data_IF_411077919488
#
_entry.id   IF_411077919488
#
_cell.length_a   1.000
_cell.length_b   1.000
_cell.length_c   1.000
_cell.angle_alpha   90.00
_cell.angle_beta   90.00
_cell.angle_gamma   90.00
#
_symmetry.space_group_name_H-M   'P 1'
#
loop_
_entity.id
_entity.type
_entity.pdbx_description
1 polymer ?
#
# COMPACT_ATOMS: atom_id res chain seq x y z
N UNK A 1 80.59 34.60 -59.47
CA UNK A 1 79.15 34.78 -60.37
C UNK A 1 78.17 34.12 -58.88
N UNK A 2 77.67 34.59 -58.19
CA UNK A 2 76.41 35.10 -58.22
C UNK A 2 75.20 34.36 -58.55
N UNK A 3 74.18 33.87 -58.11
CA UNK A 3 73.52 34.88 -57.27
C UNK A 3 72.54 34.19 -56.19
N UNK A 4 72.14 34.73 -55.38
CA UNK A 4 70.91 34.94 -53.95
C UNK A 4 69.32 34.85 -54.69
N UNK A 5 68.76 34.45 -53.87
CA UNK A 5 67.45 34.96 -53.77
C UNK A 5 66.40 34.13 -52.30
N UNK A 6 66.07 35.40 -51.68
CA UNK A 6 65.25 34.73 -50.26
C UNK A 6 64.01 34.22 -50.73
N UNK A 7 63.12 33.72 -49.70
CA UNK A 7 61.69 33.67 -49.57
C UNK A 7 61.31 32.17 -49.44
N UNK A 8 60.32 31.84 -48.28
CA UNK A 8 59.23 33.08 -47.42
C UNK A 8 58.53 31.95 -46.68
N UNK A 9 58.67 32.32 -45.33
CA UNK A 9 58.08 31.58 -44.06
C UNK A 9 56.70 32.22 -44.44
N UNK A 10 55.86 31.09 -44.72
CA UNK A 10 54.33 30.70 -44.57
C UNK A 10 54.09 29.69 -43.19
N UNK A 11 53.76 30.59 -42.19
CA UNK A 11 52.69 29.80 -41.03
C UNK A 11 51.77 29.81 -40.84
N UNK A 12 51.22 27.96 -41.28
CA UNK A 12 50.00 27.56 -41.36
C UNK A 12 50.02 27.77 -39.70
N UNK A 13 48.91 28.77 -39.26
CA UNK A 13 47.92 28.94 -38.05
C UNK A 13 46.59 27.67 -37.57
N UNK A 14 47.37 26.76 -36.90
CA UNK A 14 45.79 25.82 -36.27
C UNK A 14 44.97 27.00 -35.45
N UNK A 15 43.78 26.85 -36.38
CA UNK A 15 42.91 27.44 -35.43
C UNK A 15 41.94 26.24 -34.90
N UNK A 16 42.24 25.98 -33.40
CA UNK A 16 41.80 25.24 -32.59
C UNK A 16 40.39 25.19 -32.28
N UNK A 17 39.54 25.37 -32.86
CA UNK A 17 38.49 25.36 -33.05
C UNK A 17 37.82 24.76 -31.31
N UNK A 18 37.75 25.58 -30.23
CA UNK A 18 36.93 25.27 -28.31
C UNK A 18 35.17 24.83 -28.74
N UNK A 19 35.43 23.50 -29.18
CA UNK A 19 33.95 22.68 -29.08
C UNK A 19 33.68 23.19 -27.68
N UNK A 20 32.99 23.91 -27.53
CA UNK A 20 32.34 24.13 -25.68
C UNK A 20 31.14 22.92 -25.74
N UNK A 21 31.31 22.03 -24.48
CA UNK A 21 30.57 21.47 -24.19
C UNK A 21 29.44 22.29 -23.86
N UNK A 22 28.28 21.80 -24.21
CA UNK A 22 27.10 21.91 -23.80
C UNK A 22 27.33 21.47 -22.11
N UNK A 23 26.36 22.35 -21.68
CA UNK A 23 25.85 21.61 -19.82
C UNK A 23 24.80 20.36 -20.41
N UNK A 24 25.40 19.31 -20.52
CA UNK A 24 24.40 18.15 -19.96
C UNK A 24 23.03 18.73 -19.09
N UNK A 25 22.43 19.00 -19.34
CA UNK A 25 20.42 19.15 -18.66
C UNK A 25 21.26 17.97 -17.30
N UNK A 26 21.58 17.95 -16.24
CA UNK A 26 20.88 16.84 -15.04
C UNK A 26 19.72 16.74 -15.01
N UNK A 27 19.40 15.27 -15.57
CA UNK A 27 18.37 15.19 -15.25
C UNK A 27 17.69 14.90 -14.14
N UNK A 28 16.36 15.59 -13.73
CA UNK A 28 16.20 15.62 -12.35
C UNK A 28 15.93 14.14 -11.78
N UNK A 29 16.42 14.16 -10.62
CA UNK A 29 16.78 13.27 -9.53
C UNK A 29 15.62 12.50 -9.34
N UNK A 30 15.36 11.64 -10.24
CA UNK A 30 13.81 10.74 -9.27
C UNK A 30 13.30 11.06 -8.29
N UNK A 31 12.51 12.13 -7.84
CA UNK A 31 11.68 12.02 -6.46
C UNK A 31 12.50 10.52 -5.39
N UNK A 32 13.07 10.14 -4.98
CA UNK A 32 13.35 9.20 -4.47
C UNK A 32 12.10 8.14 -3.76
N UNK A 33 11.86 7.10 -4.91
CA UNK A 33 10.31 6.80 -4.51
C UNK A 33 10.58 6.37 -2.74
N UNK A 34 10.12 6.54 -2.10
CA UNK A 34 9.56 6.12 -0.52
C UNK A 34 9.77 4.61 -0.75
N UNK A 35 11.03 4.57 -0.36
CA UNK A 35 11.87 2.74 -0.06
C UNK A 35 10.69 2.25 1.33
N UNK A 36 9.70 3.03 2.32
CA UNK A 36 9.32 2.12 3.55
C UNK A 36 8.55 1.15 3.11
N UNK A 37 8.41 0.06 3.98
CA UNK A 37 7.86 -0.97 3.85
C UNK A 37 6.13 -0.80 4.66
N UNK A 38 5.36 -1.20 4.00
CA UNK A 38 4.00 -1.58 3.93
C UNK A 38 3.63 -3.00 5.10
N UNK A 39 3.09 -2.34 5.74
CA UNK A 39 2.77 -3.26 7.01
C UNK A 39 0.96 -3.79 6.74
N UNK A 40 0.77 -4.70 7.11
CA UNK A 40 -0.86 -5.37 6.67
C UNK A 40 -0.91 -5.88 8.26
N UNK A 41 -2.04 -5.37 8.79
CA UNK A 41 -2.66 -5.94 9.70
C UNK A 41 -3.81 -6.62 9.33
N UNK A 42 -4.70 -7.87 9.60
CA UNK A 42 -5.75 -8.49 9.44
C UNK A 42 -5.74 -9.94 9.96
N UNK A 43 -7.39 -9.97 9.08
CA UNK A 43 -8.18 -11.23 9.47
C UNK A 43 -7.18 -12.56 8.25
N UNK A 44 -8.49 -13.45 7.94
CA UNK A 44 -8.36 -14.25 7.43
C UNK A 44 -7.94 -14.34 5.69
N UNK A 45 -8.30 -12.92 5.13
CA UNK A 45 -7.91 -12.81 3.29
C UNK A 45 -6.84 -12.48 3.61
N UNK A 46 -6.16 -11.86 4.74
CA UNK A 46 -4.72 -11.46 4.96
C UNK A 46 -3.74 -12.46 5.53
N UNK A 47 -4.82 -13.66 5.40
CA UNK A 47 -3.78 -14.79 6.06
C UNK A 47 -3.49 -15.53 4.47
N UNK A 48 -4.46 -15.09 3.62
CA UNK A 48 -4.41 -15.73 2.62
C UNK A 48 -5.12 -17.12 2.69
N UNK A 49 -6.43 -17.23 3.16
CA UNK A 49 -7.17 -18.78 3.64
C UNK A 49 -7.92 -19.24 2.24
N UNK A 50 -8.26 -19.88 1.88
CA UNK A 50 -8.46 -20.53 0.83
C UNK A 50 -7.47 -20.53 -0.15
N UNK A 51 -6.60 -19.73 -0.28
CA UNK A 51 -5.36 -19.33 -1.67
C UNK A 51 -4.21 -20.12 -1.42
N UNK A 52 -3.23 -20.36 -2.30
CA UNK A 52 -1.85 -20.57 -2.36
C UNK A 52 -1.26 -19.30 -1.30
N UNK A 53 -0.10 -19.29 -0.68
CA UNK A 53 0.41 -18.26 -0.18
C UNK A 53 1.05 -17.37 -1.03
N UNK A 54 1.70 -18.03 -2.05
CA UNK A 54 2.20 -17.01 -3.10
C UNK A 54 1.09 -16.15 -3.94
N UNK A 55 -0.15 -16.37 -3.51
CA UNK A 55 -1.14 -15.72 -4.16
C UNK A 55 -1.96 -14.72 -3.40
N UNK A 56 -1.46 -14.81 -2.56
CA UNK A 56 -2.12 -13.92 -0.73
C UNK A 56 -1.72 -12.54 -1.31
N UNK A 57 -2.99 -11.92 -1.28
CA UNK A 57 -2.45 -10.21 -1.45
C UNK A 57 -1.34 -9.73 -1.02
N UNK A 58 -0.55 -9.61 0.17
CA UNK A 58 0.36 -9.42 1.18
C UNK A 58 1.43 -9.63 0.30
N UNK A 59 1.51 -11.23 -0.38
CA UNK A 59 2.86 -11.64 -1.01
C UNK A 59 3.17 -10.39 -2.18
N UNK A 60 1.64 -10.61 -2.93
CA UNK A 60 1.53 -10.19 -4.39
C UNK A 60 2.26 -8.72 -4.42
N UNK A 61 1.39 -7.90 -3.39
CA UNK A 61 2.04 -5.92 -3.03
C UNK A 61 4.17 -5.94 -3.26
N UNK A 62 4.29 -7.04 -2.16
CA UNK A 62 5.70 -6.74 -2.69
C UNK A 62 6.71 -7.12 -3.96
N UNK A 63 5.87 -7.87 -4.61
CA UNK A 63 5.91 -7.95 -6.24
C UNK A 63 5.81 -7.12 -7.04
N UNK A 64 4.58 -6.29 -6.43
CA UNK A 64 4.43 -5.11 -7.77
C UNK A 64 4.69 -3.97 -7.40
N UNK A 65 5.00 -3.23 -5.45
CA UNK A 65 5.27 -2.19 -5.45
C UNK A 65 6.76 -2.01 -5.12
N UNK A 66 7.38 -3.42 -5.06
CA UNK A 66 9.03 -3.45 -4.93
C UNK A 66 9.40 -3.26 -3.48
N UNK A 67 8.50 -3.00 -2.59
CA UNK A 67 8.65 -2.92 -1.38
C UNK A 67 8.12 -4.09 -0.35
N UNK A 68 8.95 -4.05 0.52
CA UNK A 68 9.32 -5.12 1.68
C UNK A 68 7.41 -4.99 2.48
N UNK A 69 6.66 -6.20 2.78
CA UNK A 69 5.66 -6.55 3.28
C UNK A 69 5.91 -7.14 4.36
N UNK A 70 5.36 -6.74 5.64
CA UNK A 70 5.07 -6.87 7.23
C UNK A 70 3.68 -7.29 7.47
N UNK A 71 3.70 -8.53 7.84
CA UNK A 71 2.14 -9.09 8.36
C UNK A 71 2.13 -9.32 9.64
N UNK A 72 0.92 -8.90 9.85
CA UNK A 72 0.01 -9.00 11.25
C UNK A 72 -0.98 -9.78 10.88
N UNK A 73 -1.31 -10.56 11.23
CA UNK A 73 -2.90 -11.15 10.79
C UNK A 73 -3.28 -12.63 11.27
N UNK A 74 -4.31 -12.98 11.97
CA UNK A 74 -5.26 -14.14 12.15
C UNK A 74 -6.44 -14.36 11.47
N UNK A 75 -6.53 -15.56 10.92
CA UNK A 75 -7.66 -16.12 10.54
C UNK A 75 -9.01 -15.76 11.50
N UNK A 76 -9.89 -15.32 11.37
CA UNK A 76 -11.24 -14.97 12.23
C UNK A 76 -11.23 -14.01 12.93
N UNK A 77 -9.68 -13.08 12.78
CA UNK A 77 -10.08 -11.97 13.48
C UNK A 77 -11.07 -10.89 13.55
N UNK A 78 -11.46 -10.33 14.29
CA UNK A 78 -12.57 -9.50 14.29
C UNK A 78 -12.33 -7.29 14.99
N UNK A 79 -12.74 -6.97 14.70
CA UNK A 79 -12.56 -5.34 15.42
C UNK A 79 -13.68 -5.86 16.82
N UNK A 80 -14.52 -6.04 16.89
CA UNK A 80 -15.55 -6.57 18.00
C UNK A 80 -15.05 -7.65 19.32
N UNK A 81 -14.14 -8.72 18.61
CA UNK A 81 -13.27 -9.29 19.63
C UNK A 81 -11.92 -9.01 20.47
N UNK A 82 -11.55 -7.35 19.65
CA UNK A 82 -10.47 -6.93 19.97
C UNK A 82 -9.18 -7.79 19.45
N UNK A 83 -9.43 -8.52 18.44
CA UNK A 83 -7.99 -9.20 17.55
C UNK A 83 -7.77 -8.08 16.83
N UNK A 84 -8.12 -7.66 16.25
CA UNK A 84 -7.62 -6.41 15.25
C UNK A 84 -6.68 -5.49 16.41
N UNK A 85 -6.91 -5.33 17.18
CA UNK A 85 -6.50 -4.24 18.49
C UNK A 85 -5.06 -4.75 18.71
N UNK A 86 -5.24 -6.11 19.30
CA UNK A 86 -4.04 -6.98 19.73
C UNK A 86 -2.56 -7.37 18.58
N UNK A 87 -3.26 -7.51 17.47
CA UNK A 87 -2.69 -7.13 16.20
C UNK A 87 -1.96 -6.21 15.78
N UNK A 88 -2.62 -4.72 16.15
CA UNK A 88 -1.69 -3.82 15.75
C UNK A 88 -0.87 -3.29 16.66
N UNK A 89 -1.36 -3.64 17.53
CA UNK A 89 -0.06 -3.81 18.46
C UNK A 89 1.19 -4.62 18.25
N UNK A 90 0.96 -5.88 18.13
CA UNK A 90 1.50 -7.09 17.37
C UNK A 90 2.49 -6.65 16.66
N UNK A 91 2.30 -5.67 15.60
CA UNK A 91 3.01 -5.58 14.43
C UNK A 91 4.08 -4.52 14.33
N UNK A 92 3.98 -3.86 15.75
CA UNK A 92 5.20 -2.73 16.20
C UNK A 92 5.72 -1.64 14.77
N UNK A 93 4.63 -1.05 14.85
CA UNK A 93 4.91 -0.37 13.75
C UNK A 93 6.12 0.89 13.81
N UNK A 94 6.63 1.14 14.48
CA UNK A 94 7.61 1.81 15.26
C UNK A 94 9.22 1.09 14.86
N UNK A 95 9.22 -0.32 14.59
CA UNK A 95 10.53 -0.60 14.50
C UNK A 95 10.72 -0.84 13.16
N UNK A 96 9.18 -0.64 12.34
CA UNK A 96 8.79 -0.92 10.30
C UNK A 96 9.20 0.33 9.93
N UNK A 97 9.09 1.17 10.49
CA UNK A 97 8.63 2.84 9.74
C UNK A 97 7.92 2.67 8.50
N UNK A 98 7.15 2.20 8.41
CA UNK A 98 5.75 2.06 6.84
C UNK A 98 5.46 3.19 6.62
N UNK A 99 5.47 3.19 4.99
CA UNK A 99 4.79 4.15 4.58
C UNK A 99 3.18 4.25 4.26
N UNK A 100 2.69 2.99 4.14
CA UNK A 100 1.49 2.81 4.26
C UNK A 100 1.60 1.35 5.67
N UNK A 101 0.17 1.67 6.33
CA UNK A 101 -0.39 0.09 7.14
C UNK A 101 -1.95 0.39 6.32
N UNK A 102 -1.68 -0.78 6.24
CA UNK A 102 -3.22 -1.43 5.52
C UNK A 102 -3.85 -2.44 6.87
N UNK A 103 -5.39 -2.36 6.75
CA UNK A 103 -5.86 -2.84 7.74
C UNK A 103 -7.32 -3.54 7.38
N UNK A 104 -7.12 -4.99 7.60
CA UNK A 104 -8.34 -5.82 6.54
C UNK A 104 -8.93 -6.64 7.84
N UNK A 105 -10.14 -6.36 7.82
CA UNK A 105 -11.25 -6.68 8.89
C UNK A 105 -12.69 -6.20 8.31
N UNK A 106 -13.83 -6.69 9.38
CA UNK A 106 -15.04 -6.19 9.40
C UNK A 106 -15.41 -7.38 8.73
N UNK A 107 -15.72 -8.60 7.81
CA UNK A 107 -16.31 -9.63 7.38
C UNK A 107 -16.34 -10.66 8.86
N UNK A 108 -15.79 -10.69 9.59
CA UNK A 108 -16.31 -11.14 10.95
C UNK A 108 -16.83 -10.77 11.95
N UNK A 109 -16.77 -9.29 11.61
CA UNK A 109 -17.71 -8.72 12.74
C UNK A 109 -19.44 -7.97 11.87
N UNK A 110 -19.53 -8.87 10.99
CA UNK A 110 -21.18 -8.69 10.61
C UNK A 110 -22.07 -9.30 11.43
N UNK A 111 -23.04 -8.26 11.72
CA UNK A 111 -24.10 -8.92 13.13
C UNK A 111 -23.49 -8.61 14.27
N UNK A 112 -22.59 -8.01 14.67
CA UNK A 112 -22.22 -7.49 16.14
C UNK A 112 -22.21 -5.67 16.19
N UNK A 113 -22.41 -5.67 17.63
CA UNK A 113 -22.68 -4.22 17.93
C UNK A 113 -22.15 -3.47 17.04
N UNK A 114 -22.77 -2.60 16.30
CA UNK A 114 -21.89 -1.10 15.95
C UNK A 114 -21.22 -0.61 16.51
N UNK A 115 -21.74 -0.60 18.03
CA UNK A 115 -20.72 1.11 18.58
C UNK A 115 -19.33 0.16 19.17
N UNK A 116 -19.58 -1.50 19.31
CA UNK A 116 -18.72 -1.76 19.80
C UNK A 116 -17.47 -1.42 18.43
N UNK A 117 -17.77 -2.47 17.37
CA UNK A 117 -17.14 -2.02 16.04
C UNK A 117 -16.68 -0.45 16.23
N UNK A 118 -17.09 0.43 16.60
CA UNK A 118 -16.84 2.05 16.28
C UNK A 118 -15.83 2.14 17.76
N UNK A 119 -16.10 1.68 18.53
CA UNK A 119 -15.33 2.04 19.40
C UNK A 119 -13.36 1.33 19.67
N UNK A 120 -13.88 0.15 19.02
CA UNK A 120 -12.71 -0.65 18.53
C UNK A 120 -11.80 -0.13 16.95
N UNK A 121 -12.49 0.39 16.35
CA UNK A 121 -12.01 0.80 14.96
C UNK A 121 -11.00 1.96 15.28
N UNK A 122 -11.63 2.77 15.98
CA UNK A 122 -11.07 4.40 16.79
C UNK A 122 -9.64 3.80 17.43
N UNK A 123 -10.10 2.53 18.09
CA UNK A 123 -8.74 2.57 19.20
C UNK A 123 -7.49 2.08 18.29
N UNK A 124 -7.70 1.10 17.04
CA UNK A 124 -6.99 0.40 16.39
C UNK A 124 -6.21 2.00 15.40
N UNK A 125 -7.61 2.82 14.88
CA UNK A 125 -6.70 3.61 13.95
C UNK A 125 -5.37 4.70 14.38
N UNK A 126 -6.01 5.62 16.22
CA UNK A 126 -5.47 6.05 17.05
C UNK A 126 -4.33 5.25 17.31
N UNK A 127 -4.12 3.86 17.40
CA UNK A 127 -2.87 3.25 17.49
C UNK A 127 -2.05 3.57 16.52
N UNK A 128 -2.53 3.19 15.32
CA UNK A 128 -1.64 3.27 14.02
C UNK A 128 -1.34 4.74 13.88
N UNK A 129 -1.77 5.62 14.02
CA UNK A 129 -1.49 7.15 14.02
C UNK A 129 -0.15 7.46 14.97
N UNK A 130 -0.67 6.56 16.33
CA UNK A 130 0.78 7.29 17.80
C UNK A 130 1.47 6.35 16.52
N UNK A 131 1.86 5.15 16.16
CA UNK A 131 3.23 4.47 16.25
C UNK A 131 3.72 4.70 15.01
N UNK A 132 3.04 4.84 13.61
CA UNK A 132 3.37 5.71 12.44
C UNK A 132 2.74 6.82 12.25
N UNK A 133 3.33 8.13 12.58
CA UNK A 133 2.34 8.94 12.13
C UNK A 133 2.70 9.68 10.76
N UNK A 134 3.27 9.23 10.46
CA UNK A 134 3.45 9.81 9.02
C UNK A 134 3.45 8.42 7.89
N UNK A 135 2.36 7.28 8.14
CA UNK A 135 2.22 6.52 7.52
C UNK A 135 0.57 7.12 6.83
N UNK A 136 0.56 6.42 5.15
CA UNK A 136 -0.63 6.54 5.10
C UNK A 136 -1.22 5.73 5.53
N UNK A 137 -2.24 5.10 5.69
CA UNK A 137 -3.54 4.24 6.45
C UNK A 137 -4.69 3.78 5.21
N UNK A 138 -4.72 2.65 5.15
CA UNK A 138 -5.37 2.22 3.92
C UNK A 138 -6.63 0.89 4.54
N UNK A 139 -7.90 0.78 4.71
CA UNK A 139 -8.82 -0.27 5.06
C UNK A 139 -9.49 -0.84 3.98
N UNK A 140 -9.31 -2.10 3.90
CA UNK A 140 -10.14 -3.45 3.04
C UNK A 140 -11.47 -3.96 4.04
N UNK A 141 -12.66 -3.38 3.82
CA UNK A 141 -13.31 -3.63 4.38
C UNK A 141 -14.33 -5.05 3.98
N UNK A 142 -15.93 -5.14 4.14
CA UNK A 142 -16.42 -6.16 4.40
C UNK A 142 -15.93 -6.72 3.02
N UNK A 143 -16.37 -8.05 2.87
CA UNK A 143 -16.35 -8.83 1.56
C UNK A 143 -17.86 -9.76 1.54
N UNK A 144 -18.71 -9.35 0.22
CA UNK A 144 -19.75 -9.25 0.49
C UNK A 144 -20.13 -10.95 0.18
N UNK A 145 -19.53 -11.63 -0.04
CA UNK A 145 -19.42 -13.78 -0.23
C UNK A 145 -18.82 -14.10 1.11
N UNK A 146 -18.64 -13.19 2.31
CA UNK A 146 -17.97 -14.11 3.09
C UNK A 146 -19.44 -14.18 4.15
N UNK A 147 -20.08 -12.99 4.18
CA UNK A 147 -21.31 -13.09 5.25
C UNK A 147 -22.50 -12.25 4.93
N UNK A 148 -22.26 -12.72 3.53
CA UNK A 148 -23.30 -12.08 2.92
C UNK A 148 -23.26 -10.35 2.54
N UNK A 149 -24.28 -9.68 2.19
CA UNK A 149 -24.06 -8.37 1.52
C UNK A 149 -25.47 -7.20 2.09
N UNK A 150 -26.42 -8.15 3.08
CA UNK A 150 -27.51 -7.74 3.48
C UNK A 150 -27.20 -6.24 4.75
N UNK A 151 -28.38 -5.88 5.34
CA UNK A 151 -28.67 -4.58 6.13
C UNK A 151 -27.36 -4.73 7.34
N UNK A 152 -26.90 -5.58 7.72
CA UNK A 152 -26.00 -6.19 8.81
C UNK A 152 -24.42 -5.71 8.05
N UNK A 153 -24.66 -6.57 7.12
CA UNK A 153 -22.75 -6.13 6.22
C UNK A 153 -22.67 -4.71 5.81
N UNK A 154 -23.72 -4.22 5.84
CA UNK A 154 -23.79 -2.50 5.21
C UNK A 154 -23.28 -1.79 6.86
N UNK A 155 -24.51 -1.68 7.65
CA UNK A 155 -24.08 -1.39 9.40
C UNK A 155 -22.83 -1.44 9.68
N UNK A 156 -22.04 -2.77 9.36
CA UNK A 156 -20.97 -3.31 10.27
C UNK A 156 -19.58 -2.35 9.03
N UNK A 157 -19.79 -2.18 7.82
CA UNK A 157 -19.20 -1.46 7.21
C UNK A 157 -18.96 0.15 7.30
N UNK A 158 -20.46 0.76 7.55
CA UNK A 158 -20.34 1.98 7.72
C UNK A 158 -19.86 2.39 9.26
N UNK A 159 -20.34 1.75 10.21
CA UNK A 159 -19.52 1.81 11.61
C UNK A 159 -17.54 1.90 11.00
N UNK A 160 -17.35 1.42 10.44
CA UNK A 160 -15.77 0.73 10.42
C UNK A 160 -15.56 2.41 9.55
N UNK A 161 -16.06 2.61 8.26
CA UNK A 161 -15.30 3.73 7.48
C UNK A 161 -15.69 5.04 8.56
N UNK A 162 -16.88 5.00 9.14
CA UNK A 162 -17.08 6.52 9.91
C UNK A 162 -15.97 6.34 11.37
N UNK A 163 -15.87 5.52 11.89
CA UNK A 163 -15.15 5.27 13.08
C UNK A 163 -13.54 6.27 12.75
N UNK A 164 -12.85 4.85 11.47
CA UNK A 164 -11.88 5.29 10.49
C UNK A 164 -11.62 7.00 10.61
N UNK A 165 -13.03 7.33 9.58
CA UNK A 165 -12.37 8.01 9.24
C UNK A 165 -12.81 9.59 10.36
N UNK A 166 -13.61 9.29 11.37
CA UNK A 166 -13.73 10.27 12.72
C UNK A 166 -12.18 10.73 13.27
N UNK A 167 -10.78 9.60 13.26
CA UNK A 167 -9.91 9.58 13.76
C UNK A 167 -8.87 10.16 12.82
N UNK A 168 -9.52 9.50 11.52
CA UNK A 168 -8.19 10.14 10.23
C UNK A 168 -8.89 10.37 9.14
N UNK A 169 -9.20 11.46 8.52
CA UNK A 169 -10.29 11.81 7.58
C UNK A 169 -9.40 11.24 6.20
N UNK A 170 -7.81 11.21 6.24
CA UNK A 170 -7.41 10.79 5.11
C UNK A 170 -7.48 9.14 4.69
N UNK A 171 -7.79 8.46 5.22
CA UNK A 171 -7.82 7.20 5.05
C UNK A 171 -8.72 6.43 3.96
N UNK A 172 -7.66 5.92 2.98
CA UNK A 172 -8.30 5.34 1.67
C UNK A 172 -8.98 3.83 1.94
N UNK A 173 -10.16 4.04 1.86
CA UNK A 173 -10.47 2.58 1.70
C UNK A 173 -11.16 1.96 0.29
N UNK A 174 -11.03 0.89 0.71
CA UNK A 174 -11.11 -0.51 -0.63
C UNK A 174 -12.11 -1.07 0.06
N UNK A 175 -13.71 -0.88 -0.26
CA UNK A 175 -14.44 -1.74 -0.06
C UNK A 175 -15.41 -2.57 -1.19
N UNK A 176 -14.91 -4.32 -0.70
CA UNK A 176 -15.76 -5.08 -1.68
C UNK A 176 -17.08 -4.86 -1.86
N UNK A 177 -17.53 -4.68 -0.56
CA UNK A 177 -19.06 -4.31 -0.54
C UNK A 177 -19.57 -2.92 -1.23
N UNK A 178 -19.04 -1.91 -0.66
CA UNK A 178 -19.68 -0.80 -1.07
C UNK A 178 -19.03 -0.35 -2.43
N UNK A 179 -18.55 -0.90 -2.98
CA UNK A 179 -17.88 -0.50 -4.45
C UNK A 179 -18.65 -1.70 -5.62
N UNK A 180 -19.09 -2.71 -5.18
CA UNK A 180 -20.22 -3.47 -5.67
C UNK A 180 -19.53 -4.93 -6.31
N UNK A 181 -18.08 -5.10 -5.55
CA UNK A 181 -17.20 -5.95 -6.38
C UNK A 181 -18.30 -7.11 -6.38
N UNK A 182 -18.42 -8.09 -8.06
CA UNK A 182 -18.03 -8.75 -8.28
C UNK A 182 -16.91 -10.01 -8.53
N UNK A 183 -17.13 -10.87 -7.88
CA UNK A 183 -15.71 -11.51 -7.79
C UNK A 183 -16.08 -13.24 -7.68
N UNK A 184 -14.91 -14.28 -8.33
CA UNK A 184 -15.11 -15.87 -7.81
C UNK A 184 -14.95 -15.63 -6.33
N UNK A 185 -15.38 -16.67 -5.59
CA UNK A 185 -14.93 -17.16 -4.41
C UNK A 185 -15.01 -18.82 -4.15
N UNK A 186 -14.27 -18.90 -2.78
CA UNK A 186 -14.30 -20.50 -2.31
C UNK A 186 -16.05 -20.89 -1.58
N UNK A 187 -16.06 -21.87 -1.43
CA UNK A 187 -17.17 -22.53 -0.67
C UNK A 187 -17.54 -21.64 0.54
N UNK A 188 -16.91 -21.30 0.96
CA UNK A 188 -17.01 -20.33 2.45
C UNK A 188 -16.78 -19.34 2.40
N UNK A 189 -17.36 -18.66 0.71
CA UNK A 189 -17.17 -17.04 0.52
C UNK A 189 -15.37 -16.44 0.58
N UNK A 190 -14.70 -16.65 0.64
CA UNK A 190 -13.21 -15.98 0.32
C UNK A 190 -12.96 -15.87 -0.87
N UNK A 191 -12.31 -14.81 -1.20
CA UNK A 191 -11.72 -14.13 -2.49
C UNK A 191 -10.92 -15.18 -2.88
N UNK A 192 -11.24 -15.55 -4.52
CA UNK A 192 -10.47 -16.30 -5.33
C UNK A 192 -9.13 -15.33 -5.32
N UNK A 193 -7.88 -16.22 -6.17
CA UNK A 193 -6.92 -15.75 -5.87
C UNK A 193 -7.19 -14.42 -7.25
N UNK A 194 -7.47 -14.36 -8.12
CA UNK A 194 -8.07 -13.32 -8.76
C UNK A 194 -8.24 -12.04 -8.35
N UNK A 195 -8.77 -12.10 -7.51
CA UNK A 195 -9.79 -11.10 -6.34
C UNK A 195 -8.50 -10.42 -5.42
N UNK A 196 -7.53 -11.63 -4.66
CA UNK A 196 -6.28 -11.09 -4.16
C UNK A 196 -5.41 -10.34 -5.12
N UNK A 197 -4.86 -10.84 -6.45
CA UNK A 197 -4.59 -9.47 -7.32
C UNK A 197 -4.52 -8.49 -7.61
N UNK A 198 -6.46 -8.44 -7.35
CA UNK A 198 -7.36 -7.05 -7.73
C UNK A 198 -6.85 -6.48 -6.40
N UNK A 199 -7.10 -7.06 -4.81
CA UNK A 199 -6.42 -6.27 -3.64
C UNK A 199 -4.86 -5.90 -3.89
N UNK A 200 -4.17 -7.22 -4.32
CA UNK A 200 -2.59 -6.14 -3.97
C UNK A 200 -2.53 -4.96 -5.26
N UNK A 201 -3.06 -5.29 -6.20
CA UNK A 201 -3.27 -3.51 -6.71
C UNK A 201 -3.63 -2.35 -6.16
N UNK A 202 -4.44 -2.71 -5.68
CA UNK A 202 -5.62 -1.35 -5.38
C UNK A 202 -4.19 -1.00 -4.01
N UNK A 203 -4.01 -1.59 -2.99
CA UNK A 203 -3.10 -1.38 -1.98
C UNK A 203 -1.40 -1.19 -2.60
N UNK A 204 -1.06 -1.86 -3.77
CA UNK A 204 0.28 -0.85 -4.17
C UNK A 204 0.21 0.43 -4.88
N UNK A 205 -0.95 0.53 -5.67
CA UNK A 205 -1.44 2.13 -5.62
C UNK A 205 -1.14 3.50 -5.00
N UNK A 206 -1.66 2.72 -4.03
CA UNK A 206 -1.37 4.03 -2.32
C UNK A 206 -0.04 3.90 -2.03
N UNK A 207 1.00 3.62 -2.57
CA UNK A 207 2.21 3.06 -2.13
C UNK A 207 3.21 3.98 -2.60
#
# INVERSE_FOLDING_TARGET
MSVSRLGAIVGIGVVVAAVGAAPVAAVPAAQGSDGRPIVVIGASISTGYEVAGVVAYPRMISAIAGRSVYLSARSGAGYNDGAIAGLTQAANLPAHDPSLVVVQAGSNDVGASTSAIDAQVRQVITTVRRQAPNAKVALITVFPTVRGSGPDARATEAAIVGAARSVDPTVSVISPLSEGWVYGASADGHPDAATHQKLAERVAALA
#
